data_IF_442493657990
#
_entry.id   IF_442493657990
#
_cell.length_a   1.000
_cell.length_b   1.000
_cell.length_c   1.000
_cell.angle_alpha   90.00
_cell.angle_beta   90.00
_cell.angle_gamma   90.00
#
_symmetry.space_group_name_H-M   'P 1'
#
loop_
_entity.id
_entity.type
_entity.pdbx_description
1 polymer ?
#
# COMPACT_ATOMS: atom_id res chain seq x y z
N UNK A 1 -5.39 -12.13 19.83
CA UNK A 1 -6.29 -11.56 18.71
C UNK A 1 -4.99 -10.66 17.52
N UNK A 2 -4.86 -10.55 16.53
CA UNK A 2 -4.23 -9.46 16.07
C UNK A 2 -5.32 -8.67 15.16
N UNK A 3 -4.98 -7.60 14.88
CA UNK A 3 -6.20 -6.57 14.44
C UNK A 3 -5.06 -6.25 13.60
N UNK A 4 -5.67 -6.15 12.29
CA UNK A 4 -5.45 -5.01 11.17
C UNK A 4 -6.01 -3.90 10.83
N UNK A 5 -5.33 -2.51 10.36
CA UNK A 5 -6.56 -1.63 10.18
C UNK A 5 -5.60 -1.23 9.38
N UNK A 6 -6.59 -0.24 8.24
CA UNK A 6 -6.38 0.33 6.77
C UNK A 6 -6.84 1.54 7.31
N UNK A 7 -6.03 2.68 7.05
CA UNK A 7 -6.16 4.14 7.63
C UNK A 7 -5.95 5.08 6.52
N UNK A 8 -6.32 6.26 6.55
CA UNK A 8 -5.56 7.06 5.74
C UNK A 8 -4.21 7.73 6.63
N UNK A 9 -3.61 8.92 6.36
CA UNK A 9 -2.71 9.30 6.47
C UNK A 9 -2.66 10.05 7.83
N UNK A 10 -4.09 11.11 7.90
CA UNK A 10 -3.61 11.65 9.20
C UNK A 10 -4.11 11.03 10.14
N UNK A 11 -4.73 9.55 9.75
CA UNK A 11 -5.14 8.83 11.14
C UNK A 11 -4.32 7.73 11.69
N UNK A 12 -3.01 7.59 10.79
CA UNK A 12 -2.11 6.37 11.00
C UNK A 12 -1.01 7.68 11.77
N UNK A 13 -0.54 8.63 11.09
CA UNK A 13 -0.45 9.95 11.82
C UNK A 13 -0.51 10.25 13.57
N UNK A 14 -1.75 10.46 13.84
CA UNK A 14 -2.41 10.48 14.88
C UNK A 14 -2.37 9.71 16.15
N UNK A 15 -2.67 8.26 15.32
CA UNK A 15 -2.49 6.69 15.87
C UNK A 15 -1.06 6.72 17.01
N UNK A 16 0.31 7.18 15.82
CA UNK A 16 1.48 7.06 15.83
C UNK A 16 1.72 7.67 17.43
N UNK A 17 1.22 8.94 16.87
CA UNK A 17 1.30 9.98 18.12
C UNK A 17 1.24 9.49 19.26
N UNK A 18 0.53 8.47 19.23
CA UNK A 18 -1.02 8.42 20.93
C UNK A 18 -0.41 6.99 21.46
N UNK A 19 0.67 6.13 20.41
CA UNK A 19 1.12 4.56 20.42
C UNK A 19 0.31 3.85 20.23
N UNK A 20 -1.07 3.38 19.55
CA UNK A 20 -2.43 2.64 19.51
C UNK A 20 -2.05 2.15 19.51
N UNK A 21 -0.94 1.66 18.31
CA UNK A 21 -0.71 -0.04 17.96
C UNK A 21 0.69 0.00 18.23
N UNK A 22 0.96 -1.63 17.75
CA UNK A 22 2.81 -1.96 17.74
C UNK A 22 3.31 -1.16 16.69
N UNK A 23 2.62 -1.38 15.48
CA UNK A 23 3.61 -1.43 14.07
C UNK A 23 2.55 -0.66 13.42
N UNK A 24 3.35 0.49 12.66
CA UNK A 24 2.60 0.82 11.64
C UNK A 24 3.12 0.37 10.29
N UNK A 25 2.88 0.47 9.51
CA UNK A 25 3.06 0.14 8.03
C UNK A 25 3.41 1.66 7.07
N UNK A 26 4.23 2.75 6.24
CA UNK A 26 3.96 3.76 6.16
C UNK A 26 4.50 3.59 4.78
N UNK A 27 3.98 4.05 3.93
CA UNK A 27 4.47 4.22 2.06
C UNK A 27 4.64 5.45 1.50
N UNK A 28 4.16 6.97 2.33
CA UNK A 28 4.55 8.15 2.47
C UNK A 28 5.86 8.76 2.16
N UNK A 29 6.37 9.74 1.34
CA UNK A 29 7.74 10.06 0.78
C UNK A 29 8.27 10.78 2.55
N UNK A 30 7.29 11.41 2.78
CA UNK A 30 7.41 11.91 4.77
C UNK A 30 7.87 11.00 5.87
N UNK A 31 8.95 10.56 6.01
CA UNK A 31 9.38 9.91 7.43
C UNK A 31 9.07 10.72 8.53
N UNK A 32 8.18 10.46 9.40
CA UNK A 32 8.73 11.28 10.86
C UNK A 32 9.56 10.61 11.27
N UNK A 33 10.14 11.50 11.65
CA UNK A 33 11.14 11.15 12.77
C UNK A 33 10.97 10.55 13.79
N UNK A 34 11.07 9.66 14.64
CA UNK A 34 10.02 9.33 15.73
C UNK A 34 11.19 8.59 16.62
N UNK A 35 11.44 8.95 17.45
CA UNK A 35 12.22 8.16 18.81
C UNK A 35 12.00 6.89 18.83
N UNK A 36 10.63 7.12 19.20
CA UNK A 36 9.84 6.03 20.01
C UNK A 36 9.61 4.48 19.17
N UNK A 37 9.65 4.44 17.65
CA UNK A 37 9.77 3.59 16.84
C UNK A 37 11.08 3.15 16.47
N UNK A 38 11.12 2.00 16.01
CA UNK A 38 12.11 1.37 15.10
C UNK A 38 11.83 1.39 13.63
N UNK A 39 12.29 2.14 12.72
CA UNK A 39 12.28 2.42 11.40
C UNK A 39 13.06 1.95 9.98
N UNK A 40 14.06 0.49 10.81
CA UNK A 40 15.14 0.51 10.18
C UNK A 40 15.19 -1.09 9.40
N UNK A 41 13.47 -1.07 9.11
CA UNK A 41 13.20 -1.89 8.33
C UNK A 41 11.74 -1.67 6.98
N UNK A 42 12.41 -2.02 5.65
CA UNK A 42 11.49 -1.43 4.53
C UNK A 42 11.10 -3.11 4.06
N UNK A 43 10.11 -2.88 3.60
CA UNK A 43 9.50 -3.65 2.53
C UNK A 43 8.96 -2.92 1.05
N UNK A 44 9.74 -4.05 0.29
CA UNK A 44 8.92 -3.21 -1.47
C UNK A 44 7.83 -4.16 -1.99
N UNK A 45 6.69 -3.50 -2.04
CA UNK A 45 5.91 -4.10 -2.85
C UNK A 45 5.51 -3.47 -4.45
N UNK A 46 5.73 -5.02 -5.51
CA UNK A 46 5.56 -4.37 -6.73
C UNK A 46 4.24 -3.63 -7.11
N UNK A 47 4.04 -2.41 -7.69
CA UNK A 47 2.91 -1.62 -8.32
C UNK A 47 2.62 -1.75 -9.61
N UNK A 48 1.35 -1.49 -10.09
CA UNK A 48 0.97 -1.19 -11.17
C UNK A 48 -0.10 -1.50 -12.14
N UNK A 49 -0.54 -2.01 -12.83
CA UNK A 49 -1.63 -1.85 -13.40
C UNK A 49 -2.63 -3.17 -14.00
N UNK A 50 -3.53 -3.38 -13.05
CA UNK A 50 -4.38 -4.71 -13.45
C UNK A 50 -5.69 -4.21 -14.20
N UNK A 51 -5.94 -4.95 -15.06
CA UNK A 51 -6.83 -5.03 -16.16
C UNK A 51 -7.45 -6.48 -16.23
N UNK A 52 -9.03 -6.42 -17.05
CA UNK A 52 -9.74 -7.39 -17.12
C UNK A 52 -9.31 -7.61 -18.89
N UNK A 53 -9.24 -6.58 -19.84
CA UNK A 53 -9.30 -6.27 -21.20
C UNK A 53 -8.31 -5.33 -21.77
N UNK A 54 -7.63 -5.62 -22.69
CA UNK A 54 -6.44 -4.72 -23.49
C UNK A 54 -7.37 -3.56 -23.93
N UNK A 55 -6.69 -2.32 -24.15
CA UNK A 55 -7.34 -1.48 -24.84
C UNK A 55 -8.17 -0.53 -23.71
N UNK A 56 -8.04 -0.24 -22.42
CA UNK A 56 -9.23 0.51 -21.17
C UNK A 56 -9.32 1.67 -21.87
N UNK A 57 -10.11 2.67 -21.45
CA UNK A 57 -10.17 3.95 -21.82
C UNK A 57 -10.22 4.27 -20.21
N UNK A 58 -11.40 3.86 -18.97
CA UNK A 58 -11.65 3.91 -17.63
C UNK A 58 -10.41 3.56 -16.70
N UNK A 59 -10.14 3.84 -15.81
CA UNK A 59 -8.65 3.88 -15.05
C UNK A 59 -9.44 4.00 -13.51
N UNK A 60 -9.49 2.54 -12.52
CA UNK A 60 -9.72 3.21 -10.65
C UNK A 60 -8.14 3.20 -10.16
N UNK A 61 -8.39 4.70 -9.72
CA UNK A 61 -7.18 4.95 -9.09
C UNK A 61 -7.10 5.02 -7.48
N UNK A 62 -5.94 5.10 -7.08
CA UNK A 62 -6.43 5.17 -5.61
C UNK A 62 -6.71 6.88 -4.99
N UNK A 63 -7.19 7.26 -3.86
CA UNK A 63 -7.23 8.39 -3.63
C UNK A 63 -6.17 9.30 -3.75
N UNK A 64 -6.34 10.15 -3.55
CA UNK A 64 -5.63 11.40 -3.97
C UNK A 64 -5.06 11.77 -1.86
N UNK A 65 -3.51 11.36 -1.70
CA UNK A 65 -2.76 11.49 -0.32
C UNK A 65 -2.93 9.84 -0.25
N UNK A 66 -2.99 8.85 -1.13
CA UNK A 66 -1.93 7.54 -0.77
C UNK A 66 -0.69 7.68 -1.36
N UNK A 67 0.64 6.84 -0.65
CA UNK A 67 1.67 6.79 -1.43
C UNK A 67 2.08 6.06 -2.88
N UNK A 68 0.80 5.09 -2.98
CA UNK A 68 0.70 4.74 -3.94
C UNK A 68 0.04 5.63 -4.92
N UNK A 69 -0.74 6.92 -4.75
CA UNK A 69 -1.16 7.63 -5.79
C UNK A 69 -0.20 8.53 -6.20
N UNK A 70 0.91 9.01 -4.91
CA UNK A 70 1.67 10.10 -5.66
C UNK A 70 2.78 9.14 -6.03
N UNK A 71 3.32 8.16 -6.52
CA UNK A 71 3.76 7.40 -7.29
C UNK A 71 3.68 6.75 -8.43
N UNK A 72 2.04 6.98 -8.60
CA UNK A 72 1.58 6.79 -9.86
C UNK A 72 0.55 7.72 -10.63
N UNK A 73 1.20 8.99 -10.42
CA UNK A 73 0.33 10.41 -10.79
C UNK A 73 0.09 10.40 -12.73
N UNK A 74 1.38 9.62 -13.12
CA UNK A 74 1.27 10.11 -14.46
C UNK A 74 1.26 8.81 -15.22
N UNK A 75 0.83 7.26 -14.97
CA UNK A 75 -0.49 6.18 -15.13
C UNK A 75 -1.34 6.42 -16.16
N UNK A 76 -2.33 7.54 -15.74
CA UNK A 76 -3.92 7.89 -15.63
C UNK A 76 -3.94 8.84 -16.50
N UNK A 77 -2.83 9.64 -17.03
CA UNK A 77 -2.90 10.82 -18.01
C UNK A 77 -3.66 10.57 -19.03
N UNK A 78 -4.80 11.52 -19.14
CA UNK A 78 -5.95 11.24 -20.56
C UNK A 78 -6.47 10.07 -20.19
N UNK A 79 -7.09 9.53 -19.40
CA UNK A 79 -7.87 8.59 -18.82
C UNK A 79 -9.03 9.10 -18.30
N UNK A 80 -10.13 8.37 -18.49
CA UNK A 80 -11.43 8.92 -17.41
C UNK A 80 -11.08 7.87 -16.34
N UNK A 81 -11.00 8.81 -14.88
CA UNK A 81 -10.33 8.18 -13.56
C UNK A 81 -11.66 8.30 -12.74
N UNK A 82 -11.63 7.01 -11.95
CA UNK A 82 -12.38 6.65 -10.81
C UNK A 82 -11.57 6.88 -9.49
N UNK A 83 -11.45 7.34 -8.79
CA UNK A 83 -10.81 7.79 -7.00
C UNK A 83 -11.58 6.80 -6.26
N UNK A 84 -10.94 5.87 -5.88
CA UNK A 84 -11.45 5.10 -4.80
C UNK A 84 -10.07 5.02 -3.39
N UNK A 85 -10.90 5.21 -2.11
CA UNK A 85 -9.93 5.44 -0.78
C UNK A 85 -9.35 3.95 -0.57
N UNK A 86 -9.08 2.65 -1.12
CA UNK A 86 -8.32 1.62 -0.65
C UNK A 86 -7.86 0.92 -1.86
N UNK A 87 -6.49 0.94 -2.07
CA UNK A 87 -6.09 -0.20 -3.18
C UNK A 87 -6.45 -1.68 -3.51
N UNK A 88 -7.06 -1.78 -2.62
CA UNK A 88 -7.94 -3.15 -2.44
C UNK A 88 -9.08 -3.24 -3.46
N UNK A 89 -9.98 -2.40 -3.08
CA UNK A 89 -11.07 -2.08 -3.57
C UNK A 89 -11.10 -1.52 -5.15
N UNK A 90 -9.84 -1.58 -5.78
CA UNK A 90 -9.56 -1.17 -7.43
C UNK A 90 -9.83 -2.63 -7.65
N UNK A 91 -9.31 -3.35 -7.43
CA UNK A 91 -9.15 -4.64 -8.50
C UNK A 91 -10.78 -5.22 -8.43
N UNK A 92 -11.66 -5.12 -7.21
CA UNK A 92 -12.89 -5.53 -7.48
C UNK A 92 -14.01 -4.28 -8.64
N UNK A 93 -13.24 -3.17 -8.87
CA UNK A 93 -14.00 -2.49 -9.74
C UNK A 93 -13.62 -3.01 -11.55
N UNK A 94 -12.07 -3.42 -11.50
CA UNK A 94 -12.00 -4.06 -12.49
C UNK A 94 -12.67 -5.03 -12.84
N UNK A 95 -12.87 -6.22 -11.72
CA UNK A 95 -13.36 -7.50 -12.06
C UNK A 95 -14.95 -7.68 -12.28
N UNK A 96 -15.36 -6.50 -11.93
CA UNK A 96 -16.86 -6.40 -11.84
C UNK A 96 -17.14 -5.44 -13.16
N UNK A 97 -16.16 -4.97 -14.02
CA UNK A 97 -16.37 -4.23 -15.39
C UNK A 97 -16.91 -2.91 -15.21
N UNK A 98 -16.58 -1.92 -13.82
CA UNK A 98 -16.72 -0.75 -13.69
C UNK A 98 -15.96 0.23 -13.74
N UNK A 99 -14.73 -0.16 -14.39
CA UNK A 99 -13.52 0.45 -14.69
C UNK A 99 -12.33 -0.60 -15.79
N UNK A 100 -11.80 -0.45 -17.14
CA UNK A 100 -11.42 -1.35 -17.67
C UNK A 100 -9.81 -2.09 -17.15
N UNK A 101 -9.37 -0.68 -16.56
CA UNK A 101 -7.45 -1.15 -15.76
C UNK A 101 -7.99 -0.69 -14.37
N UNK A 102 -6.82 -0.70 -13.17
CA UNK A 102 -6.67 0.06 -12.20
C UNK A 102 -5.23 0.38 -11.01
N UNK A 103 -5.21 0.92 -10.65
CA UNK A 103 -3.62 1.01 -10.08
C UNK A 103 -3.35 0.28 -8.73
N UNK A 104 -2.82 -0.52 -8.37
CA UNK A 104 -2.83 -1.16 -7.39
C UNK A 104 -1.63 -2.14 -7.47
N UNK A 105 -1.40 -2.71 -6.29
CA UNK A 105 -0.15 -3.59 -6.01
C UNK A 105 -0.69 -5.22 -6.98
N UNK A 106 0.49 -5.87 -6.76
CA UNK A 106 0.40 -6.99 -7.56
C UNK A 106 -0.60 -8.62 -7.13
N UNK A 107 -0.36 -7.86 -5.33
CA UNK A 107 -1.02 -9.08 -4.65
C UNK A 107 -2.12 -9.19 -4.87
N UNK A 108 -2.84 -7.87 -4.73
CA UNK A 108 -4.39 -7.63 -4.89
C UNK A 108 -4.61 -8.39 -6.28
N UNK A 109 -4.16 -7.74 -7.70
CA UNK A 109 -4.42 -8.36 -8.84
C UNK A 109 -4.45 -9.47 -8.88
N UNK A 110 -3.27 -10.40 -8.21
CA UNK A 110 -3.46 -11.94 -7.84
C UNK A 110 -4.70 -12.77 -7.82
N UNK A 111 -5.03 -11.96 -6.40
CA UNK A 111 -6.17 -12.44 -5.46
C UNK A 111 -7.54 -12.35 -6.17
N UNK A 112 -7.63 -11.42 -7.16
CA UNK A 112 -8.86 -11.23 -8.40
C UNK A 112 -8.64 -12.10 -9.51
N UNK A 113 -7.42 -12.25 -9.58
CA UNK A 113 -6.91 -13.29 -11.23
C UNK A 113 -6.95 -12.05 -12.07
N UNK A 114 -6.68 -11.12 -11.91
CA UNK A 114 -6.49 -10.33 -12.99
C UNK A 114 -5.31 -10.42 -14.01
N UNK A 115 -5.42 -9.68 -15.10
CA UNK A 115 -4.16 -9.60 -15.47
C UNK A 115 -3.35 -8.29 -15.01
N UNK A 116 -1.73 -7.99 -14.97
CA UNK A 116 -0.94 -7.40 -13.83
C UNK A 116 0.13 -6.66 -14.83
N UNK A 117 0.33 -5.47 -15.18
CA UNK A 117 1.57 -4.83 -15.85
C UNK A 117 2.36 -4.23 -14.63
N UNK A 118 3.70 -4.86 -14.31
CA UNK A 118 4.38 -4.02 -12.55
C UNK A 118 4.85 -2.90 -13.33
N UNK A 119 4.90 -1.80 -12.96
CA UNK A 119 5.31 -0.04 -12.98
C UNK A 119 6.71 0.01 -12.24
N UNK A 120 6.62 -0.79 -11.67
CA UNK A 120 7.95 -0.40 -10.21
C UNK A 120 7.52 -0.96 -8.89
N UNK A 121 8.38 -0.57 -8.11
CA UNK A 121 8.06 -1.18 -6.86
C UNK A 121 7.60 0.02 -5.81
N UNK A 122 6.25 -0.32 -4.70
CA UNK A 122 6.72 1.10 -3.78
C UNK A 122 7.20 0.65 -2.36
N UNK A 123 7.86 1.12 -1.27
CA UNK A 123 8.73 1.20 -0.67
C UNK A 123 7.81 1.35 1.06
N UNK A 124 7.33 0.54 1.79
CA UNK A 124 6.91 0.52 2.83
C UNK A 124 7.51 0.93 4.24
N UNK A 125 7.64 1.69 4.58
CA UNK A 125 8.80 1.62 6.01
C UNK A 125 7.82 0.85 6.76
N UNK A 126 8.54 0.44 7.56
CA UNK A 126 7.58 -0.75 8.96
C UNK A 126 8.42 0.01 10.65
N UNK A 127 7.38 1.15 11.31
CA UNK A 127 7.60 1.33 12.17
C UNK A 127 6.88 0.49 13.94
N UNK A 128 8.25 0.37 14.30
CA UNK A 128 7.89 -1.01 15.16
C UNK A 128 8.23 -0.19 16.40
N UNK A 129 7.13 -0.08 17.31
CA UNK A 129 6.83 1.16 18.97
C UNK A 129 8.03 0.29 19.81
N UNK A 130 9.09 0.55 20.44
CA UNK A 130 10.23 -0.06 21.07
C UNK A 130 9.46 -0.10 22.34
N UNK A 131 8.32 -0.15 22.83
CA UNK A 131 7.94 -0.18 24.36
C UNK A 131 6.56 -1.07 24.04
N UNK A 132 6.53 -1.41 22.93
CA UNK A 132 6.14 -2.65 22.84
C UNK A 132 6.23 -4.28 23.46
N UNK A 133 5.69 -4.83 23.50
CA UNK A 133 6.00 -6.15 24.80
C UNK A 133 6.52 -6.93 23.48
N UNK A 134 5.45 -7.39 22.44
CA UNK A 134 6.27 -7.82 20.46
C UNK A 134 7.38 -7.29 20.15
N UNK A 135 7.98 -6.03 20.81
CA UNK A 135 9.52 -5.76 19.57
C UNK A 135 10.09 -6.22 19.08
N UNK A 136 10.65 -7.53 19.64
CA UNK A 136 11.40 -8.16 19.63
C UNK A 136 10.92 -9.51 18.07
N UNK A 137 9.87 -10.20 18.46
CA UNK A 137 9.17 -10.95 17.92
C UNK A 137 8.46 -10.33 16.66
N UNK A 138 8.36 -9.09 16.85
CA UNK A 138 7.47 -8.19 15.60
C UNK A 138 8.93 -7.87 14.43
N UNK A 139 9.86 -7.41 15.05
CA UNK A 139 11.31 -7.02 14.58
C UNK A 139 11.79 -8.30 13.89
N UNK A 140 11.90 -9.37 14.41
CA UNK A 140 12.43 -10.93 14.10
C UNK A 140 11.12 -11.35 12.70
N UNK A 141 9.89 -11.30 12.79
CA UNK A 141 9.40 -11.53 11.58
C UNK A 141 9.14 -10.39 10.86
N UNK A 142 9.12 -9.12 10.45
CA UNK A 142 9.21 -8.13 9.51
C UNK A 142 10.91 -8.41 8.74
N UNK A 143 11.71 -8.87 9.66
CA UNK A 143 13.57 -8.81 8.96
C UNK A 143 12.91 -10.14 7.89
N UNK A 144 12.32 -11.26 8.42
CA UNK A 144 12.22 -12.35 7.92
C UNK A 144 11.71 -12.48 6.62
N UNK A 145 10.31 -11.29 6.06
CA UNK A 145 9.63 -11.09 5.12
C UNK A 145 10.64 -9.86 4.52
N UNK A 146 11.59 -8.83 4.62
CA UNK A 146 11.96 -7.82 3.85
C UNK A 146 13.17 -8.50 3.26
N UNK A 147 14.04 -9.47 3.84
CA UNK A 147 15.24 -10.43 3.03
C UNK A 147 14.28 -11.17 1.69
N UNK A 148 13.18 -11.35 1.91
CA UNK A 148 12.49 -12.65 0.41
C UNK A 148 11.80 -11.92 -0.60
N UNK A 149 11.70 -10.71 -0.37
CA UNK A 149 11.85 -10.38 -2.52
C UNK A 149 13.25 -9.93 -3.05
N UNK A 150 13.46 -11.36 -3.91
CA UNK A 150 14.07 -11.21 -4.77
C UNK A 150 13.45 -11.90 -5.62
#
# INVERSE_FOLDING_TARGET
LSTFVESGFNEIKRSMENADADVYLWNYEELQDNKNYDSSITIEIPYGIAYSEENYSTMAVPYRGSGLYEKSLALPEGMDTTYLDKPEIICDYVKNGRCGAGITYKEYAELYSLKFIEKGKITFHVYINKNSTKFNELKDAFNSIAGKTK
#
